data_IF_740279845506
#
_entry.id   IF_740279845506
#
_cell.length_a   1.000
_cell.length_b   1.000
_cell.length_c   1.000
_cell.angle_alpha   90.00
_cell.angle_beta   90.00
_cell.angle_gamma   90.00
#
_symmetry.space_group_name_H-M   'P 1'
#
loop_
_entity.id
_entity.type
_entity.pdbx_description
1 polymer ?
#
# COMPACT_ATOMS: atom_id res chain seq x y z
N UNK A 1 -0.76 14.80 -26.51
CA UNK A 1 0.23 13.80 -25.60
C UNK A 1 -1.15 12.43 -24.68
N UNK A 2 -1.75 13.05 -23.13
CA UNK A 2 -2.48 12.66 -23.11
C UNK A 2 -3.69 11.50 -23.47
N UNK A 3 -3.98 12.51 -24.30
CA UNK A 3 -5.51 11.90 -25.10
C UNK A 3 -4.99 11.10 -25.83
N UNK A 4 -4.08 10.98 -26.78
CA UNK A 4 -3.68 9.44 -27.80
C UNK A 4 -3.58 8.28 -26.96
N UNK A 5 -2.67 8.43 -25.50
CA UNK A 5 -2.56 7.36 -24.72
C UNK A 5 -4.01 6.58 -24.38
N UNK A 6 -4.59 7.57 -24.43
CA UNK A 6 -5.95 7.15 -23.62
C UNK A 6 -7.00 6.32 -24.84
N UNK A 7 -6.64 6.87 -25.64
CA UNK A 7 -7.57 5.96 -27.05
C UNK A 7 -6.40 4.81 -27.11
N UNK A 8 -5.38 4.65 -27.24
CA UNK A 8 -4.37 3.69 -27.62
C UNK A 8 -5.27 2.53 -26.37
N UNK A 9 -4.96 2.64 -25.13
CA UNK A 9 -5.25 1.73 -24.04
C UNK A 9 -7.05 1.85 -24.09
N UNK A 10 -7.81 2.44 -24.82
CA UNK A 10 -9.18 2.23 -24.91
C UNK A 10 -9.63 2.63 -23.46
N UNK A 11 -8.73 3.61 -22.40
CA UNK A 11 -9.25 4.25 -21.20
C UNK A 11 -9.98 5.64 -21.47
N UNK A 12 -11.57 5.26 -21.01
CA UNK A 12 -12.75 6.48 -20.68
C UNK A 12 -11.83 7.39 -19.80
N UNK A 13 -11.36 8.77 -19.83
CA UNK A 13 -10.40 9.71 -19.27
C UNK A 13 -11.74 11.08 -18.62
N UNK A 14 -12.25 10.32 -17.53
CA UNK A 14 -13.18 11.68 -17.22
C UNK A 14 -12.58 12.56 -16.34
N UNK A 15 -13.10 13.53 -16.51
CA UNK A 15 -12.34 14.82 -15.81
C UNK A 15 -13.32 15.42 -15.07
N UNK A 16 -12.84 15.77 -13.39
CA UNK A 16 -13.65 16.16 -12.50
C UNK A 16 -13.35 18.13 -13.35
N UNK A 17 -14.92 19.00 -12.70
CA UNK A 17 -15.03 20.17 -13.07
C UNK A 17 -13.90 20.88 -12.32
N UNK A 18 -13.36 21.64 -12.62
CA UNK A 18 -12.36 23.13 -12.20
C UNK A 18 -12.50 23.33 -11.01
N UNK A 19 -11.72 22.96 -9.31
CA UNK A 19 -12.18 24.01 -8.58
C UNK A 19 -13.30 22.96 -7.81
N UNK A 20 -13.93 21.62 -8.21
CA UNK A 20 -15.00 20.75 -7.76
C UNK A 20 -14.79 19.67 -7.30
N UNK A 21 -13.80 19.28 -6.24
CA UNK A 21 -12.97 18.09 -6.25
C UNK A 21 -14.40 16.97 -5.53
N UNK A 22 -15.29 17.23 -5.31
CA UNK A 22 -16.69 16.61 -4.92
C UNK A 22 -16.68 14.96 -5.84
N UNK A 23 -16.52 15.36 -6.39
CA UNK A 23 -16.23 13.82 -7.66
C UNK A 23 -14.88 12.92 -7.16
N UNK A 24 -14.14 13.77 -6.37
CA UNK A 24 -13.21 12.19 -6.32
C UNK A 24 -12.80 12.37 -4.45
N UNK A 25 -13.99 13.04 -3.91
CA UNK A 25 -14.31 12.58 -2.05
C UNK A 25 -13.45 11.60 -1.39
N UNK A 26 -13.94 10.41 -2.08
CA UNK A 26 -13.51 9.14 -1.74
C UNK A 26 -11.61 8.71 -1.91
N UNK A 27 -10.95 9.62 -2.89
CA UNK A 27 -9.89 9.83 -3.74
C UNK A 27 -8.85 10.85 -2.47
N UNK A 28 -9.51 12.14 -2.41
CA UNK A 28 -9.15 13.13 -1.14
C UNK A 28 -9.06 12.64 -0.14
N UNK A 29 -10.00 11.80 0.39
CA UNK A 29 -9.94 11.19 1.96
C UNK A 29 -8.97 9.83 1.60
N UNK A 30 -8.50 9.02 0.62
CA UNK A 30 -7.26 8.03 0.48
C UNK A 30 -6.19 8.77 0.99
N UNK A 31 -5.85 9.78 0.00
CA UNK A 31 -4.44 10.84 -0.14
C UNK A 31 -4.55 11.43 1.17
N UNK A 32 -5.28 12.06 1.93
CA UNK A 32 -5.22 12.83 2.79
C UNK A 32 -4.60 11.50 4.03
N UNK A 33 -5.13 10.22 4.11
CA UNK A 33 -4.63 9.22 4.85
C UNK A 33 -3.13 9.19 4.32
N UNK A 34 -3.03 8.90 3.58
CA UNK A 34 -1.48 8.69 2.90
C UNK A 34 -0.52 9.87 3.17
N UNK A 35 -1.05 10.95 2.74
CA UNK A 35 -0.42 12.03 3.88
C UNK A 35 -0.14 11.78 5.18
N UNK A 36 -1.36 11.58 5.73
CA UNK A 36 -0.71 11.38 7.32
C UNK A 36 0.27 10.30 7.47
N UNK A 37 0.58 8.98 6.82
CA UNK A 37 1.47 8.09 7.27
C UNK A 37 2.32 8.26 6.36
N UNK A 38 2.50 9.22 5.58
CA UNK A 38 3.85 9.65 4.72
C UNK A 38 4.85 10.39 6.06
N UNK A 39 3.90 11.64 6.75
CA UNK A 39 4.37 12.48 7.54
C UNK A 39 4.59 11.84 8.75
N UNK A 40 4.59 10.69 9.48
CA UNK A 40 5.14 9.90 10.39
C UNK A 40 5.96 9.01 10.02
N UNK A 41 6.22 9.02 9.04
CA UNK A 41 7.50 7.70 8.80
C UNK A 41 8.49 8.58 7.95
N UNK A 42 8.47 9.72 7.45
CA UNK A 42 9.82 10.68 7.33
C UNK A 42 10.56 11.21 8.21
N UNK A 43 11.66 10.86 8.06
CA UNK A 43 12.81 11.44 9.23
C UNK A 43 13.42 12.71 8.88
N UNK A 44 13.16 13.52 7.38
CA UNK A 44 13.63 14.17 6.64
C UNK A 44 13.07 14.61 5.59
N UNK A 45 12.50 15.68 5.62
CA UNK A 45 11.03 15.96 4.08
C UNK A 45 12.10 15.60 3.02
N UNK A 46 13.42 15.44 2.56
CA UNK A 46 13.81 14.90 1.49
C UNK A 46 13.62 13.41 1.36
N UNK A 47 13.41 12.51 2.49
CA UNK A 47 12.92 11.17 2.09
C UNK A 47 11.80 10.66 1.88
N UNK A 48 10.74 11.56 1.72
CA UNK A 48 9.42 11.45 1.54
C UNK A 48 9.00 9.97 0.43
N UNK A 49 9.77 9.98 -0.63
CA UNK A 49 10.00 9.50 -2.06
C UNK A 49 10.27 8.02 -1.50
N UNK A 50 11.50 8.14 -0.68
CA UNK A 50 11.73 6.71 -0.02
C UNK A 50 11.01 5.75 1.01
N UNK A 51 9.98 6.41 1.62
CA UNK A 51 8.89 6.51 2.06
C UNK A 51 7.68 5.71 1.76
N UNK A 52 7.18 6.59 0.59
CA UNK A 52 6.21 6.47 -0.39
C UNK A 52 5.59 4.86 -0.36
N UNK A 53 6.63 3.78 -0.60
CA UNK A 53 6.43 2.64 -0.89
C UNK A 53 5.48 1.94 0.49
N UNK A 54 6.62 2.07 1.26
CA UNK A 54 5.86 1.67 2.84
C UNK A 54 4.95 2.23 3.16
N UNK A 55 4.67 3.82 3.20
CA UNK A 55 3.05 4.20 3.64
C UNK A 55 1.83 3.95 3.12
N UNK A 56 2.14 3.42 1.39
CA UNK A 56 1.17 2.90 0.49
C UNK A 56 1.00 1.22 0.92
N UNK A 57 1.91 0.53 1.28
CA UNK A 57 1.64 -0.55 1.76
C UNK A 57 1.09 -0.76 3.09
N UNK A 58 1.73 0.39 4.36
CA UNK A 58 0.99 0.44 5.55
C UNK A 58 -0.96 0.75 5.84
N UNK A 59 -1.18 1.36 4.72
CA UNK A 59 -2.33 2.16 3.98
C UNK A 59 -3.10 0.55 3.39
N UNK A 60 -2.38 -0.14 2.51
CA UNK A 60 -3.59 -1.00 2.28
C UNK A 60 -3.42 -2.47 3.03
N UNK A 61 -2.89 -2.62 4.04
CA UNK A 61 -3.09 -3.75 5.10
C UNK A 61 -3.63 -3.29 6.27
N UNK A 62 -3.78 -2.11 6.72
CA UNK A 62 -4.29 -1.73 7.83
C UNK A 62 -5.55 -1.84 7.48
N UNK A 63 -6.67 -2.41 8.57
CA UNK A 63 -7.70 -2.33 8.93
C UNK A 63 -8.75 -1.06 8.81
N UNK A 64 -9.52 -0.33 7.80
CA UNK A 64 -10.11 0.56 8.25
C UNK A 64 -11.34 0.20 8.84
N UNK A 65 -11.58 1.47 9.89
CA UNK A 65 -12.51 1.66 10.42
C UNK A 65 -13.96 1.56 10.36
N UNK A 66 -14.06 2.62 9.21
CA UNK A 66 -15.71 2.27 8.45
C UNK A 66 -16.02 1.22 7.48
N UNK A 67 -15.29 0.26 7.28
CA UNK A 67 -15.35 -1.26 6.59
C UNK A 67 -14.98 -2.33 7.05
N UNK A 68 -14.42 -2.14 8.59
CA UNK A 68 -13.61 -3.46 9.12
C UNK A 68 -12.46 -4.25 8.36
N UNK A 69 -12.20 -3.79 7.11
CA UNK A 69 -11.62 -4.70 5.84
C UNK A 69 -10.56 -3.90 5.36
N UNK A 70 -9.56 -4.98 5.23
CA UNK A 70 -8.37 -4.00 4.90
C UNK A 70 -8.45 -3.90 3.55
N UNK A 71 -7.44 -2.55 3.01
CA UNK A 71 -8.21 -2.35 1.28
C UNK A 71 -7.26 -3.00 0.42
N UNK A 72 -6.36 -4.17 0.70
CA UNK A 72 -5.85 -5.01 0.26
C UNK A 72 -7.12 -6.18 -0.31
N UNK A 73 -7.49 -6.66 0.69
CA UNK A 73 -8.83 -7.85 1.38
C UNK A 73 -9.62 -7.32 0.22
N UNK A 74 -10.19 -6.08 -0.07
CA UNK A 74 -11.44 -5.54 -1.05
C UNK A 74 -10.81 -5.36 -2.33
N UNK A 75 -9.57 -5.37 -2.85
CA UNK A 75 -9.15 -5.86 -4.16
C UNK A 75 -9.01 -7.04 -4.71
N UNK A 76 -8.38 -8.09 -3.89
CA UNK A 76 -7.50 -9.08 -4.20
C UNK A 76 -8.62 -10.04 -3.57
N UNK A 77 -9.74 -9.42 -2.91
CA UNK A 77 -10.56 -10.97 -2.28
C UNK A 77 -9.79 -11.75 -1.28
N UNK A 78 -8.67 -11.66 -0.99
CA UNK A 78 -7.56 -12.51 -0.49
C UNK A 78 -7.30 -11.49 0.90
N UNK A 79 -6.36 -12.43 1.77
CA UNK A 79 -6.34 -12.23 2.96
C UNK A 79 -4.84 -11.62 3.36
N UNK A 80 -4.16 -10.46 3.15
CA UNK A 80 -2.92 -9.89 3.25
C UNK A 80 -2.05 -11.02 4.10
N UNK A 81 -1.20 -11.68 3.47
CA UNK A 81 0.02 -12.32 4.05
C UNK A 81 1.28 -11.41 4.97
N UNK A 82 1.06 -10.89 6.10
CA UNK A 82 1.77 -9.92 6.43
C UNK A 82 3.33 -10.35 6.84
N UNK A 83 4.83 -9.55 6.52
CA UNK A 83 5.64 -9.66 6.69
C UNK A 83 6.33 -10.58 7.84
N UNK A 84 5.20 -10.27 9.01
CA UNK A 84 5.60 -11.26 10.18
C UNK A 84 5.17 -12.53 10.43
N UNK A 85 4.19 -13.13 8.76
CA UNK A 85 3.66 -14.40 8.91
C UNK A 85 5.12 -14.96 7.82
N UNK A 86 5.71 -14.47 7.06
CA UNK A 86 6.68 -14.77 6.53
C UNK A 86 8.04 -14.50 7.35
N UNK A 87 8.50 -14.34 8.16
CA UNK A 87 9.47 -14.23 9.44
C UNK A 87 9.10 -15.42 10.51
N UNK A 88 7.91 -15.89 10.52
CA UNK A 88 7.38 -16.83 11.49
C UNK A 88 6.49 -17.43 10.70
N UNK A 89 6.61 -18.62 9.81
CA UNK A 89 5.92 -19.26 8.58
C UNK A 89 4.48 -19.75 9.89
N UNK A 90 3.06 -18.84 9.38
CA UNK A 90 2.57 -18.94 9.37
C UNK A 90 1.90 -20.30 8.50
N UNK A 91 0.63 -20.90 8.90
CA UNK A 91 -0.09 -22.50 8.54
C UNK A 91 -0.29 -21.67 6.98
N UNK A 92 -0.70 -20.40 6.75
CA UNK A 92 -1.02 -19.88 5.54
C UNK A 92 -0.15 -19.82 4.50
N UNK A 93 1.28 -19.29 5.36
CA UNK A 93 2.48 -19.08 3.80
C UNK A 93 2.79 -20.53 3.89
N UNK A 94 2.85 -22.08 4.66
CA UNK A 94 3.33 -23.11 4.83
C UNK A 94 2.14 -23.84 3.37
N UNK A 95 0.82 -23.42 3.41
CA UNK A 95 -0.03 -23.66 2.38
C UNK A 95 -0.12 -23.09 0.94
N UNK A 96 0.63 -22.20 1.25
CA UNK A 96 0.20 -21.44 -0.76
C UNK A 96 1.93 -21.36 -1.22
N UNK A 97 2.79 -22.15 -0.47
CA UNK A 97 4.45 -22.29 -1.11
C UNK A 97 4.80 -23.52 -2.33
N UNK A 98 4.37 -23.68 -2.94
CA UNK A 98 5.03 -24.52 -3.96
C UNK A 98 6.02 -24.22 -4.76
N UNK A 99 7.24 -25.71 -3.30
CA UNK A 99 8.57 -24.85 -4.23
C UNK A 99 9.29 -23.45 -4.36
N UNK A 100 10.08 -23.03 -3.16
CA UNK A 100 11.29 -21.94 -3.68
C UNK A 100 11.75 -22.13 -4.57
N UNK A 101 12.07 -20.76 -5.49
CA UNK A 101 13.27 -21.36 -6.59
C UNK A 101 14.34 -21.32 -5.98
N UNK A 102 15.37 -21.72 -6.80
CA UNK A 102 16.64 -21.32 -5.84
C UNK A 102 17.43 -20.00 -6.78
N UNK A 103 17.63 -19.29 -5.36
CA UNK A 103 18.47 -18.24 -6.85
C UNK A 103 17.74 -16.62 -6.03
N UNK A 104 16.62 -16.73 -5.10
CA UNK A 104 16.40 -15.21 -4.66
C UNK A 104 17.06 -14.64 -3.05
N UNK A 105 18.82 -13.94 -3.26
CA UNK A 105 19.10 -13.80 -2.51
C UNK A 105 18.32 -12.30 -1.65
N UNK A 106 17.17 -13.18 -1.11
CA UNK A 106 16.56 -12.10 0.42
C UNK A 106 17.07 -11.19 0.69
N UNK A 107 17.60 -10.21 0.58
CA UNK A 107 18.76 -9.29 1.07
C UNK A 107 17.80 -8.92 2.68
N UNK A 108 18.77 -9.36 3.68
CA UNK A 108 17.64 -9.56 4.89
C UNK A 108 17.93 -8.19 5.85
N UNK A 109 18.62 -7.19 5.14
CA UNK A 109 18.26 -5.48 5.70
C UNK A 109 17.20 -5.01 4.95
N UNK A 110 16.66 -4.99 4.22
CA UNK A 110 15.30 -4.33 3.80
C UNK A 110 14.03 -4.54 4.81
N UNK A 111 14.38 -6.15 5.35
CA UNK A 111 12.90 -6.49 6.14
C UNK A 111 12.59 -5.74 7.37
N UNK A 112 14.11 -5.64 7.92
CA UNK A 112 13.81 -4.78 9.45
C UNK A 112 13.41 -3.68 9.47
N UNK A 113 13.77 -2.62 8.66
CA UNK A 113 13.52 -1.22 8.61
C UNK A 113 11.57 -1.50 8.20
N UNK A 114 11.08 -2.59 6.96
CA UNK A 114 9.77 -2.68 6.80
C UNK A 114 8.60 -3.34 8.24
N UNK A 115 9.24 -3.97 9.02
CA UNK A 115 8.89 -4.37 10.20
C UNK A 115 8.67 -2.99 11.28
N UNK A 116 10.07 -2.59 11.95
CA UNK A 116 9.79 -1.37 12.66
C UNK A 116 8.95 -0.24 12.36
N UNK A 117 9.06 0.23 10.64
CA UNK A 117 7.87 0.83 10.13
C UNK A 117 6.15 0.51 10.49
N UNK A 118 5.80 -0.98 10.07
CA UNK A 118 4.69 -1.55 10.72
C UNK A 118 4.21 -1.09 11.98
N UNK A 119 4.87 -1.30 13.02
CA UNK A 119 4.50 -0.79 14.14
C UNK A 119 4.31 0.43 14.29
N UNK A 120 4.54 1.96 14.06
CA UNK A 120 4.08 3.10 13.46
C UNK A 120 2.89 3.10 12.84
N UNK A 121 2.93 2.56 11.43
CA UNK A 121 1.48 2.32 10.48
C UNK A 121 0.42 1.88 11.48
N UNK A 122 -0.08 0.90 12.16
CA UNK A 122 -0.77 0.16 12.86
C UNK A 122 -1.70 0.70 13.59
N UNK A 123 -0.81 2.19 14.46
CA UNK A 123 -1.54 3.03 15.45
C UNK A 123 -1.67 4.14 15.10
N UNK A 124 -1.31 4.22 13.15
CA UNK A 124 -1.94 5.70 12.86
C UNK A 124 -2.95 5.58 11.65
N UNK A 125 -3.36 4.44 11.40
CA UNK A 125 -4.67 4.27 10.40
C UNK A 125 -5.96 4.09 10.97
#
# INVERSE_FOLDING_TARGET
MMIELCKQFKIRHHHSTSYHPKMNEVVEAANKNIKKIVQKMVVTYKDWHDMLPYALHGYQTSVRTSTRVTPYLFVYSTKVILPIEVEIPSLRVITVAPLKCPGRNDDPALLPKSAQFLGRVHLAA
#
